data_IF_166841320324
#
_entry.id   IF_166841320324
#
_cell.length_a   1.000
_cell.length_b   1.000
_cell.length_c   1.000
_cell.angle_alpha   90.00
_cell.angle_beta   90.00
_cell.angle_gamma   90.00
#
_symmetry.space_group_name_H-M   'P 1'
#
loop_
_entity.id
_entity.type
_entity.pdbx_description
1 polymer ?
#
# COMPACT_ATOMS: atom_id res chain seq x y z
N UNK A 1 -5.17 -1.37 -8.45
CA UNK A 1 -5.76 -1.74 -7.21
C UNK A 1 -6.48 -3.17 -7.15
N UNK A 2 -7.17 -2.88 -7.25
CA UNK A 2 -7.90 -4.12 -7.56
C UNK A 2 -7.71 -5.53 -8.33
N UNK A 3 -7.41 -4.92 -9.77
CA UNK A 3 -6.93 -6.60 -10.29
C UNK A 3 -4.93 -6.56 -10.51
N UNK A 4 -4.32 -5.82 -10.29
CA UNK A 4 -3.03 -5.97 -9.92
C UNK A 4 -2.49 -6.14 -8.75
N UNK A 5 -3.10 -5.58 -7.36
CA UNK A 5 -2.71 -6.25 -6.11
C UNK A 5 -2.92 -7.42 -5.74
N UNK A 6 -1.80 -7.91 -5.92
CA UNK A 6 -1.85 -9.55 -5.33
C UNK A 6 -2.68 -9.94 -4.43
N UNK A 7 -2.52 -9.41 -3.10
CA UNK A 7 -3.58 -9.89 -1.92
C UNK A 7 -4.98 -9.47 -2.49
N UNK A 8 -5.48 -8.51 -3.00
CA UNK A 8 -6.99 -7.79 -3.40
C UNK A 8 -7.20 -8.89 -4.17
N UNK A 9 -6.25 -9.19 -5.41
CA UNK A 9 -6.77 -10.25 -6.74
C UNK A 9 -7.20 -11.28 -6.16
N UNK A 10 -6.38 -12.05 -5.57
CA UNK A 10 -6.74 -13.77 -4.68
C UNK A 10 -7.75 -13.90 -4.01
N UNK A 11 -7.28 -12.99 -2.74
CA UNK A 11 -8.54 -12.97 -2.12
C UNK A 11 -9.91 -12.78 -2.36
N UNK A 12 -10.19 -11.70 -3.22
CA UNK A 12 -11.59 -11.49 -3.47
C UNK A 12 -11.75 -11.28 -4.74
N UNK A 13 -11.03 -11.17 -5.79
CA UNK A 13 -11.65 -10.49 -7.35
C UNK A 13 -11.46 -12.24 -7.94
N UNK A 14 -10.55 -12.07 -7.61
CA UNK A 14 -10.28 -14.23 -8.60
C UNK A 14 -11.45 -15.13 -7.89
N UNK A 15 -11.05 -14.69 -6.56
CA UNK A 15 -12.57 -15.55 -5.80
C UNK A 15 -13.66 -15.78 -6.42
N UNK A 16 -14.58 -14.51 -6.31
CA UNK A 16 -15.48 -14.05 -6.77
C UNK A 16 -15.92 -14.65 -8.52
N UNK A 17 -15.01 -14.28 -9.23
CA UNK A 17 -15.44 -14.26 -10.58
C UNK A 17 -15.36 -15.75 -10.89
N UNK A 18 -14.46 -16.60 -10.26
CA UNK A 18 -14.10 -17.82 -10.32
C UNK A 18 -15.56 -18.44 -9.96
N UNK A 19 -16.50 -17.80 -8.97
CA UNK A 19 -17.79 -18.77 -8.33
C UNK A 19 -18.78 -17.90 -9.49
N UNK A 20 -18.90 -17.95 -10.41
CA UNK A 20 -19.54 -16.47 -11.21
C UNK A 20 -19.39 -17.33 -12.77
N UNK A 21 -18.47 -17.80 -13.31
CA UNK A 21 -17.83 -17.67 -14.33
C UNK A 21 -17.81 -20.02 -14.53
N UNK A 22 -18.17 -20.28 -15.68
CA UNK A 22 -18.06 -21.78 -15.59
C UNK A 22 -16.27 -21.94 -16.24
N UNK A 23 -15.69 -22.56 -15.90
CA UNK A 23 -14.23 -23.30 -16.44
C UNK A 23 -14.50 -23.76 -17.65
N UNK A 24 -13.75 -23.42 -18.62
CA UNK A 24 -12.23 -22.56 -18.63
C UNK A 24 -12.56 -21.09 -18.78
N UNK A 25 -13.60 -20.32 -19.48
CA UNK A 25 -13.94 -19.24 -19.55
C UNK A 25 -13.34 -18.18 -18.64
N UNK A 26 -13.68 -18.61 -16.91
CA UNK A 26 -13.43 -17.48 -16.07
C UNK A 26 -11.89 -17.15 -15.80
N UNK A 27 -10.78 -18.64 -16.27
CA UNK A 27 -9.07 -18.36 -16.08
C UNK A 27 -8.98 -17.36 -17.35
N UNK A 28 -9.61 -17.31 -18.78
CA UNK A 28 -9.32 -17.00 -19.85
C UNK A 28 -9.62 -15.41 -19.67
N UNK A 29 -10.79 -14.62 -18.65
CA UNK A 29 -11.43 -13.87 -18.58
C UNK A 29 -10.68 -13.03 -18.07
N UNK A 30 -10.37 -13.57 -16.87
CA UNK A 30 -9.47 -12.79 -15.27
C UNK A 30 -8.18 -12.48 -15.70
N UNK A 31 -7.65 -13.88 -16.27
CA UNK A 31 -6.17 -13.53 -17.05
C UNK A 31 -6.46 -12.02 -17.97
N UNK A 32 -7.23 -12.12 -18.89
CA UNK A 32 -7.29 -10.84 -20.07
C UNK A 32 -7.48 -9.42 -19.33
N UNK A 33 -8.24 -9.81 -18.34
CA UNK A 33 -8.90 -8.41 -17.24
C UNK A 33 -7.39 -7.83 -16.84
N UNK A 34 -6.38 -8.75 -16.09
CA UNK A 34 -5.51 -8.63 -15.54
C UNK A 34 -4.36 -8.18 -16.59
N UNK A 35 -4.23 -8.15 -17.68
CA UNK A 35 -3.34 -8.22 -18.46
C UNK A 35 -3.29 -6.94 -19.42
N UNK A 36 -5.08 -6.00 -19.04
CA UNK A 36 -5.32 -4.80 -19.79
C UNK A 36 -5.13 -4.19 -18.94
N UNK A 37 -5.45 -4.33 -17.42
CA UNK A 37 -4.99 -3.32 -16.72
C UNK A 37 -3.18 -3.22 -16.29
N UNK A 38 -2.89 -4.14 -16.59
CA UNK A 38 -1.09 -4.14 -16.59
C UNK A 38 -0.71 -3.22 -17.61
N UNK A 39 -1.00 -3.48 -18.60
CA UNK A 39 -0.62 -2.87 -19.72
C UNK A 39 -1.39 -1.29 -20.26
N UNK A 40 -2.48 -0.78 -19.26
CA UNK A 40 -2.48 0.75 -19.11
C UNK A 40 -1.65 1.50 -18.25
N UNK A 41 -1.27 0.54 -17.18
CA UNK A 41 -0.32 1.34 -16.38
C UNK A 41 0.88 0.94 -16.95
N UNK A 42 1.25 0.34 -17.44
CA UNK A 42 2.37 0.36 -18.58
C UNK A 42 2.42 1.67 -19.17
N UNK A 43 1.41 1.28 -19.86
CA UNK A 43 1.24 2.85 -21.06
C UNK A 43 1.64 4.30 -20.32
N UNK A 44 0.87 3.95 -19.02
CA UNK A 44 0.63 4.90 -18.38
C UNK A 44 2.05 5.78 -17.62
N UNK A 45 3.31 5.11 -17.47
CA UNK A 45 4.85 5.00 -17.55
C UNK A 45 4.70 5.57 -15.70
N UNK A 46 3.55 5.58 -14.84
CA UNK A 46 3.48 5.65 -13.60
C UNK A 46 3.50 4.68 -12.38
N UNK A 47 4.34 4.75 -11.47
CA UNK A 47 4.36 3.92 -10.34
C UNK A 47 3.06 3.43 -9.39
N UNK A 48 2.87 2.60 -8.55
CA UNK A 48 2.05 2.44 -8.18
C UNK A 48 1.72 3.41 -7.04
N UNK A 49 2.24 3.85 -6.08
CA UNK A 49 2.42 4.72 -5.80
C UNK A 49 2.27 6.39 -6.17
N UNK A 50 2.51 6.80 -7.19
CA UNK A 50 1.81 7.77 -8.04
C UNK A 50 0.58 7.42 -8.41
N UNK A 51 -0.29 6.59 -8.35
CA UNK A 51 -1.21 6.27 -8.83
C UNK A 51 -2.47 6.15 -7.54
N UNK A 52 -1.83 5.49 -6.62
CA UNK A 52 -2.20 5.79 -5.13
C UNK A 52 -2.67 7.24 -4.69
N UNK A 53 -1.42 8.03 -4.87
CA UNK A 53 -1.41 9.63 -4.49
C UNK A 53 -2.56 10.19 -5.37
N UNK A 54 -2.51 10.01 -6.89
CA UNK A 54 -3.55 10.83 -7.61
C UNK A 54 -4.80 10.46 -7.36
N UNK A 55 -5.20 8.98 -7.10
CA UNK A 55 -6.53 8.75 -6.03
C UNK A 55 -6.99 9.51 -5.34
N UNK A 56 -5.67 9.34 -4.09
CA UNK A 56 -6.54 10.21 -2.77
C UNK A 56 -6.40 11.63 -3.25
N UNK A 57 -5.65 12.48 -3.96
CA UNK A 57 -6.29 13.70 -4.47
C UNK A 57 -7.40 14.14 -4.95
N UNK A 58 -8.06 13.05 -5.71
CA UNK A 58 -9.26 12.45 -6.74
C UNK A 58 -10.25 12.58 -5.81
N UNK A 59 -9.74 11.91 -5.10
CA UNK A 59 -11.24 11.84 -3.59
C UNK A 59 -11.37 12.72 -2.92
N UNK A 60 -10.30 13.55 -2.55
CA UNK A 60 -10.13 14.99 -1.68
C UNK A 60 -10.97 16.20 -2.77
N UNK A 61 -10.52 16.02 -4.49
CA UNK A 61 -11.07 17.29 -5.08
C UNK A 61 -12.81 16.75 -5.35
N UNK A 62 -13.68 15.45 -5.05
CA UNK A 62 -14.76 14.97 -5.04
C UNK A 62 -15.34 15.29 -3.53
N UNK A 63 -14.64 14.80 -2.83
CA UNK A 63 -15.33 14.91 -1.39
C UNK A 63 -15.14 16.67 -1.81
N UNK A 64 -14.59 17.37 -1.82
CA UNK A 64 -14.28 19.19 -1.91
C UNK A 64 -15.49 19.58 -2.61
N UNK A 65 -15.79 19.42 -4.10
CA UNK A 65 -16.91 19.45 -4.84
C UNK A 65 -18.35 19.03 -4.20
N UNK A 66 -18.56 17.79 -3.58
CA UNK A 66 -19.87 17.13 -2.70
C UNK A 66 -20.15 18.50 -2.34
N UNK A 67 -19.12 18.34 -1.33
CA UNK A 67 -19.83 19.68 -0.08
C UNK A 67 -20.76 18.71 1.39
N UNK A 68 -21.58 20.02 0.88
CA UNK A 68 -22.51 19.60 1.98
C UNK A 68 -23.69 19.06 1.04
N UNK A 69 -23.86 18.95 -0.19
CA UNK A 69 -24.69 18.90 -1.31
C UNK A 69 -25.09 16.86 -0.87
N UNK A 70 -25.95 16.90 -1.41
CA UNK A 70 -26.93 15.25 -1.44
C UNK A 70 -25.71 14.59 -2.61
N UNK A 71 -26.05 15.30 -3.88
CA UNK A 71 -25.67 14.69 -4.49
C UNK A 71 -24.45 16.37 -5.59
N UNK A 72 -23.56 16.12 -6.71
CA UNK A 72 -22.51 16.98 -7.02
C UNK A 72 -23.66 17.76 -7.68
N UNK A 73 -24.43 18.05 -8.38
CA UNK A 73 -25.03 18.97 -9.51
C UNK A 73 -26.54 19.27 -8.06
N UNK A 74 -26.26 19.61 -7.14
CA UNK A 74 -27.36 19.89 -5.82
C UNK A 74 -28.21 18.93 -5.08
N UNK A 75 -29.91 18.95 -5.70
CA UNK A 75 -30.40 18.29 -5.05
C UNK A 75 -31.43 17.12 -6.27
N UNK A 76 -31.05 16.80 -7.24
CA UNK A 76 -31.27 15.88 -8.23
C UNK A 76 -30.28 15.20 -8.71
N UNK A 77 -30.39 13.37 -8.61
CA UNK A 77 -29.28 12.71 -8.87
C UNK A 77 -28.91 13.03 -10.46
N UNK A 78 -27.80 12.81 -10.96
CA UNK A 78 -27.18 13.16 -12.22
C UNK A 78 -26.37 11.66 -12.90
N UNK A 79 -26.30 11.66 -13.89
CA UNK A 79 -25.18 10.58 -14.82
C UNK A 79 -23.83 10.57 -13.86
N UNK A 80 -23.21 11.90 -13.81
CA UNK A 80 -21.78 12.17 -12.96
C UNK A 80 -22.11 11.41 -11.59
N UNK A 81 -23.34 11.49 -10.89
CA UNK A 81 -23.28 10.88 -9.57
C UNK A 81 -23.44 9.44 -9.81
N UNK A 82 -23.93 9.04 -10.94
CA UNK A 82 -23.86 7.68 -10.92
C UNK A 82 -22.35 6.75 -11.24
N UNK A 83 -21.82 7.67 -12.26
CA UNK A 83 -20.08 7.44 -12.56
C UNK A 83 -19.36 7.33 -11.41
N UNK A 84 -19.65 8.33 -10.40
CA UNK A 84 -18.80 8.44 -9.22
C UNK A 84 -19.03 7.42 -8.02
N UNK A 85 -20.23 7.24 -8.47
CA UNK A 85 -20.59 5.73 -7.42
C UNK A 85 -20.49 4.84 -7.71
N UNK A 86 -20.22 4.15 -9.08
CA UNK A 86 -19.82 3.19 -9.94
C UNK A 86 -18.15 2.59 -9.42
N UNK A 87 -17.66 3.99 -9.03
CA UNK A 87 -15.87 3.97 -8.95
C UNK A 87 -15.78 3.79 -6.83
N UNK A 88 -16.77 4.47 -6.33
CA UNK A 88 -16.53 4.69 -5.05
C UNK A 88 -17.16 3.45 -4.25
N UNK A 89 -17.99 2.61 -5.00
CA UNK A 89 -19.00 2.12 -4.23
C UNK A 89 -18.34 0.61 -3.96
N UNK A 90 -17.65 0.20 -4.94
CA UNK A 90 -16.83 -1.05 -4.70
C UNK A 90 -15.87 -1.08 -4.09
N UNK A 91 -15.08 0.42 -3.82
CA UNK A 91 -13.90 0.44 -3.22
C UNK A 91 -14.07 0.47 -1.65
N UNK A 92 -15.22 0.89 -1.49
CA UNK A 92 -15.60 1.78 -0.15
C UNK A 92 -16.59 -0.13 0.44
N UNK A 93 -16.95 -1.02 -0.21
CA UNK A 93 -18.26 -1.99 0.31
C UNK A 93 -17.39 -3.17 -0.21
N UNK A 94 -16.04 -3.16 -0.97
CA UNK A 94 -15.38 -4.87 -0.95
C UNK A 94 -15.01 -5.00 0.20
N UNK A 95 -14.13 -6.30 0.74
CA UNK A 95 -13.66 -6.70 1.66
C UNK A 95 -12.48 -6.86 1.36
N UNK A 96 -11.51 -5.61 0.91
CA UNK A 96 -10.31 -5.41 0.12
C UNK A 96 -8.95 -5.37 1.48
N UNK A 97 -8.51 -6.54 1.57
CA UNK A 97 -6.86 -6.39 1.78
C UNK A 97 -6.25 -5.52 2.51
N UNK A 98 -5.82 -5.36 0.90
CA UNK A 98 -4.95 -3.99 1.37
C UNK A 98 -5.91 -2.42 0.60
N UNK A 99 -6.54 -1.56 2.07
CA UNK A 99 -7.16 -0.67 2.15
C UNK A 99 -7.09 0.85 2.06
N UNK A 100 -5.59 1.03 1.76
CA UNK A 100 -5.78 2.38 1.92
C UNK A 100 -6.78 3.33 1.01
N UNK A 101 -7.19 3.17 0.03
CA UNK A 101 -7.88 4.04 -0.34
C UNK A 101 -9.11 3.83 0.08
N UNK A 102 -9.89 3.01 0.56
CA UNK A 102 -10.66 2.69 0.88
C UNK A 102 -11.16 3.10 2.69
N UNK A 103 -9.73 3.30 3.19
CA UNK A 103 -9.63 4.16 4.71
C UNK A 103 -9.65 5.61 4.36
N UNK A 104 -9.17 6.24 3.15
CA UNK A 104 -8.73 6.89 3.21
C UNK A 104 -10.39 8.13 2.17
N UNK A 105 -11.34 7.17 1.88
CA UNK A 105 -13.03 7.48 1.71
C UNK A 105 -13.76 7.31 2.82
N UNK A 106 -13.32 6.65 3.67
CA UNK A 106 -13.72 6.68 5.20
C UNK A 106 -13.69 8.01 6.16
N UNK A 107 -12.62 8.39 5.74
CA UNK A 107 -11.84 9.37 6.76
C UNK A 107 -13.13 11.19 5.52
N UNK A 108 -13.73 10.44 4.63
CA UNK A 108 -14.16 11.51 4.02
C UNK A 108 -16.26 11.48 4.36
N UNK A 109 -16.33 11.53 5.32
CA UNK A 109 -17.66 11.36 5.73
C UNK A 109 -18.74 11.53 4.88
N UNK A 110 -18.55 13.01 3.94
CA UNK A 110 -20.00 13.14 3.32
C UNK A 110 -19.58 12.34 2.00
N UNK A 111 -18.78 12.02 1.84
CA UNK A 111 -18.65 10.84 0.40
C UNK A 111 -19.13 9.74 0.80
N UNK A 112 -19.09 9.55 2.52
CA UNK A 112 -19.70 7.69 2.79
C UNK A 112 -20.90 8.01 2.88
N UNK A 113 -21.72 9.49 3.27
CA UNK A 113 -23.15 9.54 3.26
C UNK A 113 -23.53 9.33 1.66
N UNK A 114 -23.00 10.15 1.15
CA UNK A 114 -23.68 10.06 -0.21
C UNK A 114 -23.42 8.09 -0.72
N UNK A 115 -22.61 7.88 -0.52
CA UNK A 115 -22.70 6.44 -1.16
C UNK A 115 -23.73 5.59 -0.47
N UNK A 116 -23.73 5.47 0.91
CA UNK A 116 -25.32 5.20 1.64
C UNK A 116 -26.36 5.78 1.48
N UNK A 117 -26.44 6.63 0.86
CA UNK A 117 -27.88 7.05 0.24
C UNK A 117 -28.29 6.80 -1.03
N UNK A 118 -27.23 6.51 -2.03
CA UNK A 118 -27.35 6.12 -3.19
C UNK A 118 -27.74 4.67 -3.32
N UNK A 119 -27.16 3.55 -2.42
CA UNK A 119 -27.48 2.62 -1.72
C UNK A 119 -29.17 2.12 -1.36
N UNK A 120 -29.25 3.34 -0.51
CA UNK A 120 -31.02 3.17 0.42
C UNK A 120 -31.83 3.12 -0.68
N UNK A 121 -31.77 4.87 -1.29
CA UNK A 121 -32.54 5.08 -2.38
C UNK A 121 -32.82 3.84 -3.51
N UNK A 122 -31.95 3.62 -4.08
CA UNK A 122 -31.76 3.22 -5.33
C UNK A 122 -31.08 2.05 -5.37
N UNK A 123 -30.92 1.20 -4.51
CA UNK A 123 -30.51 -0.09 -4.74
C UNK A 123 -30.63 -0.91 -3.29
N UNK A 124 -32.19 -0.63 -3.09
CA UNK A 124 -33.09 -1.24 -2.08
C UNK A 124 -33.06 -2.95 -1.97
N UNK A 125 -31.82 -3.40 -0.90
CA UNK A 125 -32.09 -4.95 -0.45
C UNK A 125 -33.39 -5.68 0.03
N UNK A 126 -34.18 -6.96 -0.71
CA UNK A 126 -35.01 -7.30 0.23
C UNK A 126 -34.46 -8.09 1.40
N UNK A 127 -35.13 -8.58 2.50
CA UNK A 127 -34.98 -8.70 3.44
C UNK A 127 -34.16 -10.37 3.66
N UNK A 128 -34.50 -11.08 2.40
CA UNK A 128 -34.28 -12.41 2.37
C UNK A 128 -32.66 -11.89 1.50
N UNK A 129 -32.03 -10.83 1.09
CA UNK A 129 -31.26 -10.79 -0.10
C UNK A 129 -30.07 -10.14 1.50
N UNK A 130 -30.62 -9.25 2.21
CA UNK A 130 -30.41 -8.67 3.55
C UNK A 130 -29.09 -10.01 4.34
N UNK A 131 -29.96 -11.07 4.63
CA UNK A 131 -29.79 -12.30 5.52
C UNK A 131 -29.29 -12.94 4.48
N UNK A 132 -29.18 -13.29 3.33
CA UNK A 132 -27.74 -13.98 2.53
C UNK A 132 -26.31 -13.00 2.57
N UNK A 133 -26.64 -11.82 2.33
CA UNK A 133 -25.34 -10.83 2.32
C UNK A 133 -25.23 -10.65 3.75
N UNK A 134 -25.38 -10.58 4.83
CA UNK A 134 -24.74 -11.15 6.28
C UNK A 134 -24.15 -11.78 6.69
N UNK A 135 -25.07 -13.34 6.35
CA UNK A 135 -24.21 -14.53 5.95
C UNK A 135 -22.60 -14.44 5.66
N UNK A 136 -22.66 -13.96 4.12
CA UNK A 136 -21.60 -14.03 3.15
C UNK A 136 -20.64 -12.98 3.51
N UNK A 137 -21.11 -12.12 4.28
CA UNK A 137 -19.81 -10.60 5.36
C UNK A 137 -18.93 -11.56 5.88
N UNK A 138 -19.24 -12.20 6.83
CA UNK A 138 -18.88 -12.92 7.55
C UNK A 138 -17.61 -13.52 7.16
N UNK A 139 -17.97 -14.73 6.44
CA UNK A 139 -17.09 -15.21 5.18
C UNK A 139 -16.35 -14.28 4.61
N UNK A 140 -16.11 -13.59 4.02
CA UNK A 140 -15.59 -12.67 3.56
C UNK A 140 -14.75 -11.81 4.32
N UNK A 141 -15.36 -11.08 5.60
CA UNK A 141 -14.13 -11.04 6.98
C UNK A 141 -13.24 -11.75 7.07
N UNK A 142 -13.41 -13.50 7.17
CA UNK A 142 -12.62 -14.15 7.94
C UNK A 142 -11.37 -14.10 7.28
N UNK A 143 -11.69 -14.27 5.35
CA UNK A 143 -11.00 -14.33 4.01
C UNK A 143 -10.23 -13.00 4.52
N UNK A 144 -10.56 -12.06 4.32
CA UNK A 144 -9.63 -10.77 4.49
C UNK A 144 -8.82 -10.78 5.61
N UNK A 145 -8.90 -11.05 6.87
CA UNK A 145 -8.19 -11.05 8.21
C UNK A 145 -7.10 -11.95 7.65
N UNK A 146 -7.15 -13.27 7.77
CA UNK A 146 -6.48 -14.21 7.01
C UNK A 146 -5.38 -14.07 6.06
N UNK A 147 -5.70 -13.33 4.98
CA UNK A 147 -5.24 -12.59 4.08
C UNK A 147 -3.95 -10.99 4.71
N UNK A 148 -4.86 -10.75 5.54
CA UNK A 148 -3.87 -9.28 6.18
C UNK A 148 -2.89 -10.29 7.43
N UNK A 149 -3.19 -11.42 8.05
CA UNK A 149 -2.19 -12.22 8.91
C UNK A 149 -1.19 -12.58 7.84
N UNK A 150 -1.32 -13.10 6.80
CA UNK A 150 -0.29 -13.84 5.90
C UNK A 150 0.58 -12.14 5.08
N UNK A 151 -0.22 -11.51 4.58
CA UNK A 151 0.66 -10.50 4.55
C UNK A 151 1.89 -9.90 5.33
N UNK A 152 1.31 -9.50 6.44
CA UNK A 152 1.98 -9.09 7.69
C UNK A 152 3.15 -10.35 8.22
N UNK A 153 3.13 -11.52 7.97
CA UNK A 153 3.63 -12.78 8.13
C UNK A 153 4.78 -12.70 7.15
N UNK A 154 4.18 -12.08 5.80
CA UNK A 154 5.29 -12.13 4.72
C UNK A 154 6.26 -11.29 4.75
N UNK A 155 5.52 -9.32 5.45
CA UNK A 155 6.72 -8.48 5.77
C UNK A 155 7.54 -9.35 6.87
N UNK A 156 7.41 -9.33 8.14
CA UNK A 156 8.25 -9.84 9.02
C UNK A 156 9.35 -11.19 8.50
N UNK A 157 8.86 -11.71 8.08
CA UNK A 157 10.19 -13.08 7.43
C UNK A 157 10.56 -12.17 6.17
N UNK A 158 10.28 -10.98 5.49
CA UNK A 158 11.16 -10.40 4.03
C UNK A 158 12.52 -9.43 5.52
N UNK A 159 11.71 -8.78 6.47
CA UNK A 159 12.39 -8.47 7.47
C UNK A 159 13.63 -9.08 8.57
N UNK A 160 13.13 -10.05 8.77
CA UNK A 160 14.07 -11.12 9.64
C UNK A 160 15.19 -11.87 8.62
N UNK A 161 14.82 -11.79 6.99
CA UNK A 161 15.75 -12.18 6.32
C UNK A 161 16.80 -10.85 5.99
N UNK A 162 16.45 -10.03 5.57
CA UNK A 162 16.98 -8.75 5.38
C UNK A 162 17.91 -8.41 6.55
N UNK A 163 17.54 -8.46 7.65
CA UNK A 163 18.18 -8.23 9.27
C UNK A 163 19.35 -9.47 8.76
N UNK A 164 19.15 -10.25 8.75
CA UNK A 164 20.33 -11.72 9.11
C UNK A 164 20.90 -11.45 7.75
N UNK A 165 20.77 -10.77 6.59
CA UNK A 165 21.54 -10.49 5.30
C UNK A 165 22.66 -9.02 6.24
N UNK A 166 22.41 -8.36 6.92
CA UNK A 166 23.10 -7.49 7.24
C UNK A 166 23.74 -7.64 8.65
N UNK A 167 23.16 -8.26 9.19
CA UNK A 167 23.91 -8.67 10.51
C UNK A 167 25.59 -9.40 10.41
N UNK A 168 25.44 -10.04 9.77
CA UNK A 168 27.02 -10.52 9.45
C UNK A 168 28.11 -9.78 8.88
N UNK A 169 27.79 -8.37 8.20
CA UNK A 169 28.42 -7.58 7.50
C UNK A 169 28.70 -6.50 8.73
N UNK A 170 28.01 -5.88 9.28
CA UNK A 170 27.99 -5.46 10.43
C UNK A 170 28.72 -5.61 11.49
N UNK A 171 28.53 -7.04 11.64
CA UNK A 171 29.69 -7.53 12.89
C UNK A 171 31.02 -7.62 12.22
N UNK A 172 31.50 -8.02 11.13
CA UNK A 172 32.77 -8.04 10.16
C UNK A 172 33.36 -6.75 10.04
N UNK A 173 32.62 -5.63 9.76
CA UNK A 173 33.24 -4.37 9.64
C UNK A 173 33.59 -4.16 11.11
N UNK A 174 32.73 -4.26 12.25
CA UNK A 174 32.80 -3.92 13.76
C UNK A 174 34.68 -4.74 14.01
N UNK A 175 34.56 -6.01 14.01
CA UNK A 175 35.80 -6.78 14.00
C UNK A 175 36.60 -6.03 13.26
N UNK A 176 36.85 -5.88 12.10
CA UNK A 176 37.67 -5.37 11.26
C UNK A 176 38.43 -3.58 11.65
N UNK A 177 37.40 -2.95 12.28
CA UNK A 177 37.39 -1.70 13.12
C UNK A 177 38.41 -1.75 14.23
N UNK A 178 37.85 -2.72 14.89
CA UNK A 178 38.51 -3.30 16.67
C UNK A 178 39.91 -3.70 16.20
N UNK A 179 40.02 -4.50 15.34
CA UNK A 179 41.38 -4.91 15.26
C UNK A 179 42.45 -3.67 14.34
N UNK A 180 42.13 -3.33 13.47
CA UNK A 180 42.95 -2.03 12.88
C UNK A 180 43.20 -1.16 14.11
N UNK A 181 42.22 -0.60 15.18
CA UNK A 181 43.01 0.24 15.65
C UNK A 181 43.39 -0.12 17.15
N UNK A 182 43.62 -1.85 17.58
CA UNK A 182 43.84 -2.32 18.71
C UNK A 182 45.55 -2.62 18.26
N UNK A 183 45.80 -3.01 16.42
CA UNK A 183 46.81 -2.89 16.05
C UNK A 183 47.55 -1.77 15.94
N UNK A 184 47.11 -0.46 15.33
CA UNK A 184 47.87 1.39 15.27
C UNK A 184 47.91 1.21 17.54
N UNK A 185 46.97 1.19 18.00
CA UNK A 185 47.92 1.22 19.82
C UNK A 185 48.69 0.80 19.94
N UNK A 186 48.85 -0.97 19.52
CA UNK A 186 50.02 -1.92 20.01
C UNK A 186 51.31 -1.41 18.94
N UNK A 187 51.28 -1.08 17.54
CA UNK A 187 52.34 -0.48 16.86
C UNK A 187 52.54 1.01 17.13
N UNK A 188 51.87 1.73 18.33
CA UNK A 188 52.75 2.85 19.02
C UNK A 188 52.42 2.28 20.36
N UNK A 189 52.48 1.42 20.90
CA UNK A 189 53.17 1.10 22.34
C UNK A 189 54.49 0.07 21.83
N UNK A 190 54.30 -0.28 21.43
CA UNK A 190 55.97 -0.60 20.85
C UNK A 190 56.89 -0.07 20.17
N UNK A 191 56.68 1.21 19.94
CA UNK A 191 57.77 2.46 19.69
C UNK A 191 57.47 2.08 18.23
N UNK A 192 57.03 1.19 17.54
CA UNK A 192 57.54 1.13 16.34
C UNK A 192 57.05 2.18 14.88
N UNK A 193 56.07 3.20 15.63
CA UNK A 193 55.61 4.77 14.68
C UNK A 193 55.99 5.64 15.86
N UNK A 194 57.30 5.95 15.39
CA UNK A 194 57.58 7.60 15.92
C UNK A 194 56.59 8.42 15.43
N UNK A 195 55.26 8.96 16.20
CA UNK A 195 54.51 10.35 15.96
C UNK A 195 55.56 11.70 16.28
N UNK A 196 56.55 12.08 15.33
CA UNK A 196 57.08 13.20 15.10
C UNK A 196 55.95 14.14 15.23
N UNK A 197 55.64 15.21 16.36
CA UNK A 197 54.80 16.40 15.82
C UNK A 197 55.91 17.44 15.52
N UNK A 198 55.99 17.88 14.33
CA UNK A 198 56.64 19.03 13.49
C UNK A 198 55.90 20.25 13.89
N UNK A 199 56.46 21.09 15.28
CA UNK A 199 56.05 22.21 15.55
C UNK A 199 56.80 23.02 14.53
N UNK A 200 55.90 23.73 13.70
CA UNK A 200 56.42 24.74 13.30
C UNK A 200 56.77 26.36 14.14
N UNK A 201 57.63 26.25 14.52
CA UNK A 201 58.04 27.50 15.36
C UNK A 201 58.11 28.84 14.44
N UNK A 202 57.90 29.78 14.10
CA UNK A 202 58.01 30.52 13.82
C UNK A 202 59.59 31.43 14.34
N UNK A 203 59.64 31.96 13.10
CA UNK A 203 61.50 32.62 13.65
C UNK A 203 61.45 33.79 14.62
N UNK A 204 61.79 34.04 15.27
CA UNK A 204 62.04 35.43 16.40
C UNK A 204 63.77 36.19 15.96
N UNK A 205 63.13 37.08 14.90
CA UNK A 205 64.06 37.96 14.81
C UNK A 205 64.37 38.89 15.35
N UNK A 206 65.95 38.63 16.14
CA UNK A 206 66.88 40.11 16.52
C UNK A 206 68.11 40.44 15.89
N UNK A 207 67.79 42.11 16.22
CA UNK A 207 68.67 42.55 15.57
C UNK A 207 70.22 42.70 15.78
#
# INVERSE_FOLDING_TARGET
MLWLDQWNYTTVTSHWYSSQLIFPYGLYYLEKRRRLAQAYIDACGRTETELIRNAIVAINLLSAKLGDNKYFYGDKPSSLDALIFGYLAPILKLPLPSDRLQQHILGCPNLVRFIESIISIYLPLTETQIRLQSLSKDKWQIRRARAQKSAERMHLRRETIDEQASAPIRDTVLFAVGALTLSLLFAVHLGIISVSIEEDIPPIDIE
#
